data_IF_115613192848
#
_entry.id   IF_115613192848
#
_cell.length_a   1.000
_cell.length_b   1.000
_cell.length_c   1.000
_cell.angle_alpha   90.00
_cell.angle_beta   90.00
_cell.angle_gamma   90.00
#
_symmetry.space_group_name_H-M   'P 1'
#
loop_
_entity.id
_entity.type
_entity.pdbx_description
1 polymer ?
#
# COMPACT_ATOMS: atom_id res chain seq x y z
N UNK A 1 14.45 14.56 -2.35
CA UNK A 1 13.57 15.42 -1.69
C UNK A 1 12.05 15.22 -1.90
N UNK A 2 11.37 14.56 -0.81
CA UNK A 2 10.02 14.85 -0.94
C UNK A 2 9.13 15.83 -1.83
N UNK A 3 8.51 15.41 -2.66
CA UNK A 3 8.43 16.71 -3.42
C UNK A 3 6.58 16.84 -2.76
N UNK A 4 6.39 17.89 -2.43
CA UNK A 4 4.94 18.17 -2.39
C UNK A 4 3.88 17.74 -3.42
N UNK A 5 2.51 17.45 -2.87
CA UNK A 5 1.46 16.92 -3.85
C UNK A 5 0.97 18.39 -4.72
N UNK A 6 1.03 17.95 -6.30
CA UNK A 6 0.34 19.12 -6.95
C UNK A 6 -0.83 19.52 -6.52
N UNK A 7 -1.24 20.90 -6.73
CA UNK A 7 -2.39 21.43 -6.47
C UNK A 7 -3.57 20.66 -6.78
N UNK A 8 -4.70 21.03 -5.70
CA UNK A 8 -5.89 19.99 -5.56
C UNK A 8 -5.28 18.63 -5.03
N UNK A 9 -4.32 18.22 -4.90
CA UNK A 9 -4.25 16.61 -4.33
C UNK A 9 -3.18 17.17 -3.10
N UNK A 10 -3.40 15.74 -2.11
CA UNK A 10 -3.14 15.71 -0.50
C UNK A 10 -2.18 14.10 -0.53
N UNK A 11 -1.88 13.93 0.34
CA UNK A 11 -1.28 13.09 0.87
C UNK A 11 -2.43 12.39 1.65
N UNK A 12 -2.21 10.65 1.68
CA UNK A 12 -3.12 9.89 2.59
C UNK A 12 -2.40 8.66 3.47
N UNK A 13 -2.52 8.25 4.01
CA UNK A 13 -1.73 7.10 4.48
C UNK A 13 -3.06 5.70 4.89
N UNK A 14 -2.36 4.82 4.14
CA UNK A 14 -3.60 3.82 3.83
C UNK A 14 -2.85 2.81 4.81
N UNK A 15 -3.81 2.03 5.51
CA UNK A 15 -3.39 0.71 6.04
C UNK A 15 -4.57 -0.20 5.28
N UNK A 16 -4.23 -0.97 4.70
CA UNK A 16 -4.88 -2.29 4.13
C UNK A 16 -4.13 -3.62 4.59
N UNK A 17 -5.55 -4.11 5.48
CA UNK A 17 -5.16 -5.43 6.69
C UNK A 17 -5.69 -6.41 5.27
N UNK A 18 -4.46 -7.95 5.17
CA UNK A 18 -4.92 -8.82 4.80
C UNK A 18 -5.90 -9.66 4.75
N UNK A 19 -6.81 -10.15 4.58
CA UNK A 19 -8.11 -10.99 4.42
C UNK A 19 -7.51 -12.43 5.48
N UNK A 20 -7.94 -13.17 6.31
CA UNK A 20 -7.78 -14.41 7.05
C UNK A 20 -7.47 -15.00 6.16
N UNK A 21 -6.53 -15.90 6.16
CA UNK A 21 -5.67 -17.03 5.51
C UNK A 21 -5.07 -16.53 3.67
N UNK A 22 -5.40 -14.63 3.83
CA UNK A 22 -4.89 -14.69 2.27
C UNK A 22 -3.07 -15.18 2.01
N UNK A 23 -2.76 -15.50 3.08
CA UNK A 23 -1.27 -15.56 3.03
C UNK A 23 -0.54 -16.10 1.59
N UNK A 24 -0.99 -17.72 1.45
CA UNK A 24 -0.50 -18.16 0.23
C UNK A 24 -0.84 -17.35 -1.29
N UNK A 25 -2.17 -16.63 -1.21
CA UNK A 25 -2.76 -16.12 -2.51
C UNK A 25 -1.56 -14.58 -2.52
N UNK A 26 -1.29 -14.36 -1.47
CA UNK A 26 -0.35 -12.97 -1.11
C UNK A 26 1.15 -13.13 -2.10
N UNK A 27 1.98 -14.21 -1.23
CA UNK A 27 3.08 -14.78 -1.93
C UNK A 27 3.13 -14.78 -3.43
N UNK A 28 1.93 -16.03 -4.17
CA UNK A 28 1.64 -16.37 -5.32
C UNK A 28 1.78 -14.80 -5.98
N UNK A 29 0.73 -13.88 -6.04
CA UNK A 29 0.57 -12.46 -6.51
C UNK A 29 1.52 -11.29 -6.59
N UNK A 30 2.41 -11.46 -5.47
CA UNK A 30 3.48 -10.47 -4.82
C UNK A 30 3.80 -9.98 -6.08
N UNK A 31 4.78 -10.71 -7.08
CA UNK A 31 5.20 -10.52 -8.01
C UNK A 31 4.50 -9.56 -8.93
N UNK A 32 3.25 -9.43 -9.51
CA UNK A 32 2.57 -8.96 -10.08
C UNK A 32 2.04 -7.44 -8.99
N UNK A 33 1.89 -7.47 -8.31
CA UNK A 33 1.80 -6.06 -7.48
C UNK A 33 2.39 -5.38 -7.07
N UNK A 34 4.50 -5.96 -6.86
CA UNK A 34 5.44 -4.80 -7.39
C UNK A 34 5.63 -4.24 -9.05
N UNK A 35 5.45 -4.83 -9.77
CA UNK A 35 4.98 -5.01 -11.42
C UNK A 35 3.86 -3.70 -11.35
N UNK A 36 2.88 -3.76 -10.83
CA UNK A 36 1.71 -2.87 -11.09
C UNK A 36 1.95 -1.97 -10.09
N UNK A 37 2.74 -1.60 -8.95
CA UNK A 37 2.93 -0.27 -8.33
C UNK A 37 4.31 0.37 -9.28
N UNK A 38 4.79 0.16 -10.54
CA UNK A 38 6.08 0.58 -10.65
C UNK A 38 5.69 2.07 -11.27
N UNK A 39 4.49 2.12 -12.13
CA UNK A 39 4.43 3.42 -12.51
C UNK A 39 3.99 4.42 -11.43
N UNK A 40 3.33 4.04 -10.29
CA UNK A 40 2.81 4.74 -9.28
C UNK A 40 3.92 5.58 -8.32
N UNK A 41 4.83 4.26 -8.30
CA UNK A 41 5.99 4.86 -7.61
C UNK A 41 6.87 5.55 -8.72
N UNK A 42 7.13 5.88 -9.53
CA UNK A 42 7.59 6.30 -10.62
C UNK A 42 7.38 8.50 -10.85
N UNK A 43 6.36 8.12 -11.08
CA UNK A 43 5.28 9.18 -11.28
C UNK A 43 5.03 10.21 -9.42
N UNK A 44 5.40 9.24 -8.62
CA UNK A 44 5.37 9.54 -7.50
C UNK A 44 3.67 9.77 -6.89
N UNK A 45 2.99 9.12 -7.37
CA UNK A 45 1.30 8.91 -6.89
C UNK A 45 1.31 7.90 -5.53
N UNK A 46 2.54 6.89 -5.61
CA UNK A 46 2.61 6.06 -4.58
C UNK A 46 4.30 6.83 -3.78
N UNK A 47 4.18 7.14 -2.83
CA UNK A 47 5.14 8.43 -1.97
C UNK A 47 5.61 7.27 -0.98
N UNK A 48 5.30 5.97 -0.26
CA UNK A 48 6.01 4.98 0.18
C UNK A 48 5.49 4.17 0.23
N UNK A 49 5.52 2.84 0.28
CA UNK A 49 4.86 1.39 0.52
C UNK A 49 5.75 0.19 1.02
N UNK A 50 5.10 -0.66 1.92
CA UNK A 50 5.61 -2.10 2.60
C UNK A 50 4.49 -2.85 2.90
N UNK A 51 4.82 -4.06 3.48
CA UNK A 51 4.63 -4.85 4.27
C UNK A 51 4.13 -4.28 6.21
N UNK A 52 2.85 -4.28 6.22
CA UNK A 52 2.59 -4.29 7.76
C UNK A 52 2.90 -5.84 8.27
N UNK A 53 3.50 -5.73 9.61
CA UNK A 53 3.47 -6.99 10.02
C UNK A 53 2.93 -7.56 11.22
N UNK A 54 2.38 -9.13 11.59
CA UNK A 54 1.65 -8.71 13.02
C UNK A 54 2.85 -9.01 13.99
N UNK A 55 3.86 -9.13 13.52
CA UNK A 55 5.43 -9.37 14.42
C UNK A 55 6.46 -8.70 14.02
N UNK A 56 7.60 -8.65 14.46
CA UNK A 56 8.86 -8.17 14.37
C UNK A 56 9.24 -9.23 13.04
N UNK A 57 10.13 -9.16 12.07
CA UNK A 57 10.54 -10.31 11.08
C UNK A 57 11.76 -10.72 11.85
N UNK A 58 12.45 -11.91 11.69
CA UNK A 58 13.53 -12.81 11.91
C UNK A 58 14.59 -12.08 10.75
N UNK A 59 14.05 -12.05 9.24
CA UNK A 59 14.95 -11.70 8.28
C UNK A 59 13.70 -11.01 7.38
N UNK A 60 14.20 -11.04 5.89
CA UNK A 60 13.89 -9.96 4.99
C UNK A 60 13.10 -11.20 3.94
N UNK A 61 13.23 -12.61 4.17
CA UNK A 61 12.60 -13.77 3.59
C UNK A 61 10.94 -13.51 3.10
N UNK A 62 10.40 -13.05 2.19
CA UNK A 62 8.71 -12.96 2.46
C UNK A 62 8.02 -14.34 2.62
N UNK A 63 9.26 -15.58 2.37
CA UNK A 63 8.20 -16.45 2.99
C UNK A 63 8.16 -17.03 4.58
N UNK A 64 9.40 -15.66 5.06
CA UNK A 64 9.10 -15.85 7.02
C UNK A 64 8.45 -15.15 7.37
N UNK A 65 7.77 -13.87 6.84
CA UNK A 65 7.24 -12.94 7.38
C UNK A 65 5.67 -13.56 7.73
N UNK A 66 5.29 -12.39 8.64
CA UNK A 66 3.88 -12.47 9.15
C UNK A 66 3.40 -11.40 9.16
N UNK A 67 2.79 -11.54 7.55
CA UNK A 67 1.74 -10.24 7.13
C UNK A 67 0.65 -9.79 8.65
N UNK A 68 0.65 -8.72 8.16
CA UNK A 68 -1.10 -8.21 8.81
C UNK A 68 -1.63 -7.47 7.81
N UNK A 69 -0.67 -6.59 6.37
CA UNK A 69 -1.52 -6.21 5.00
C UNK A 69 -0.43 -5.22 4.47
N UNK A 70 -0.67 -4.71 3.95
CA UNK A 70 -0.02 -3.26 3.43
C UNK A 70 0.01 -2.06 4.47
N UNK A 71 0.59 -0.77 4.32
CA UNK A 71 0.59 0.41 4.04
C UNK A 71 1.27 1.05 2.90
N UNK A 72 0.96 1.95 2.56
CA UNK A 72 0.64 3.41 1.22
C UNK A 72 0.78 4.33 1.54
N UNK A 73 1.54 5.43 1.31
CA UNK A 73 1.23 7.00 1.13
C UNK A 73 0.78 7.55 -0.16
N UNK A 74 -0.21 7.62 -0.11
CA UNK A 74 -1.16 7.68 -1.92
C UNK A 74 -1.10 9.62 -2.12
N UNK A 75 -0.90 9.84 -3.55
CA UNK A 75 -1.17 11.21 -3.44
C UNK A 75 -2.65 11.38 -4.20
N UNK A 76 -3.48 11.62 -3.87
CA UNK A 76 -4.81 11.90 -4.27
C UNK A 76 -5.67 12.97 -4.31
N UNK A 77 -7.09 13.13 -4.89
CA UNK A 77 -7.58 14.28 -4.51
C UNK A 77 -8.51 13.70 -3.43
N UNK A 78 -9.03 12.77 -3.19
CA UNK A 78 -9.79 12.46 -2.17
C UNK A 78 -9.54 11.35 -1.43
N UNK A 79 -10.37 10.45 -0.52
CA UNK A 79 -10.01 8.90 -0.28
C UNK A 79 -10.78 8.42 -0.80
N UNK A 80 -11.87 8.41 -1.73
CA UNK A 80 -12.88 7.92 -2.57
C UNK A 80 -11.82 7.43 -3.39
N UNK A 81 -10.93 8.57 -4.60
CA UNK A 81 -9.73 8.09 -5.69
C UNK A 81 -8.76 7.17 -4.89
N UNK A 82 -8.40 7.36 -3.49
CA UNK A 82 -7.52 6.66 -3.16
C UNK A 82 -8.21 5.01 -3.08
N UNK A 83 -9.31 4.65 -3.02
CA UNK A 83 -10.00 3.51 -2.72
C UNK A 83 -9.91 2.73 -3.94
N UNK A 84 -10.00 4.08 -5.17
CA UNK A 84 -10.70 3.30 -6.53
C UNK A 84 -9.25 2.74 -6.98
N UNK A 85 -8.01 3.60 -6.67
CA UNK A 85 -6.78 3.11 -6.91
C UNK A 85 -6.11 1.57 -6.29
N UNK A 86 -6.77 1.75 -5.35
CA UNK A 86 -6.68 0.53 -4.39
C UNK A 86 -6.93 -1.11 -4.89
N UNK A 87 -8.80 -0.52 -5.21
CA UNK A 87 -8.98 -1.56 -5.57
C UNK A 87 -8.98 -2.29 -7.12
N UNK A 88 -7.98 -1.81 -7.68
CA UNK A 88 -7.60 -2.10 -9.03
C UNK A 88 -6.26 -2.66 -8.92
N UNK A 89 -5.54 -2.81 -7.68
CA UNK A 89 -4.86 -3.45 -7.39
C UNK A 89 -4.73 -5.36 -7.65
N UNK A 90 -3.92 -6.18 -8.12
CA UNK A 90 -3.76 -7.20 -7.73
C UNK A 90 -4.07 -7.98 -6.56
N UNK A 91 -3.65 -7.34 -5.48
CA UNK A 91 -3.81 -7.53 -4.12
C UNK A 91 -5.56 -7.79 -3.54
N UNK A 92 -6.08 -6.28 -4.09
CA UNK A 92 -7.15 -6.31 -3.74
C UNK A 92 -8.28 -7.04 -5.04
N UNK A 93 -8.02 -7.17 -6.20
CA UNK A 93 -8.85 -8.35 -7.13
C UNK A 93 -8.56 -9.74 -6.84
N UNK A 94 -7.44 -10.10 -6.58
CA UNK A 94 -7.11 -11.58 -6.12
C UNK A 94 -7.70 -11.45 -5.04
N UNK A 95 -8.16 -10.99 -4.02
CA UNK A 95 -9.36 -11.13 -2.33
C UNK A 95 -7.91 -10.86 -1.28
N UNK A 96 -6.69 -10.44 -1.84
CA UNK A 96 -5.63 -10.79 -0.63
C UNK A 96 -6.45 -9.81 0.70
N UNK A 97 -6.13 -8.22 0.18
CA UNK A 97 -6.74 -7.17 0.82
C UNK A 97 -8.22 -7.55 1.28
N UNK A 98 -8.75 -6.98 2.30
CA UNK A 98 -9.76 -6.73 2.88
C UNK A 98 -10.06 -5.26 2.79
N UNK A 99 -10.62 -5.13 1.55
CA UNK A 99 -11.24 -3.45 1.19
C UNK A 99 -12.62 -3.11 1.96
N UNK A 100 -13.08 -3.74 2.81
CA UNK A 100 -13.56 -3.38 3.57
C UNK A 100 -13.46 -2.61 4.70
N UNK A 101 -11.93 -3.20 5.26
CA UNK A 101 -11.37 -3.06 6.89
C UNK A 101 -10.09 -1.58 6.07
N UNK A 102 -10.21 -1.75 4.95
CA UNK A 102 -8.87 -0.39 4.36
C UNK A 102 -9.09 0.50 5.26
N UNK A 103 -8.01 1.57 5.75
CA UNK A 103 -8.51 2.78 6.54
C UNK A 103 -7.72 3.44 5.71
N UNK A 104 -8.29 4.92 5.39
CA UNK A 104 -7.25 5.71 4.64
C UNK A 104 -7.36 7.13 5.64
N UNK A 105 -6.30 7.57 5.94
CA UNK A 105 -6.07 8.98 6.60
C UNK A 105 -5.59 10.08 5.91
N UNK A 106 -6.00 11.45 5.19
CA UNK A 106 -5.19 12.57 5.37
C UNK A 106 -4.21 12.07 6.18
N UNK A 107 -2.90 12.58 5.01
CA UNK A 107 -1.73 12.83 5.70
C UNK A 107 -0.84 13.78 5.64
N UNK A 108 -0.22 14.67 6.59
CA UNK A 108 0.43 15.40 6.41
C UNK A 108 2.28 15.12 6.70
N UNK A 109 2.69 14.70 6.04
CA UNK A 109 4.61 13.99 5.86
C UNK A 109 5.49 15.71 6.59
N UNK A 110 5.77 15.21 7.37
CA UNK A 110 6.36 16.54 8.26
C UNK A 110 8.38 16.62 7.51
N UNK A 111 8.70 15.02 7.35
CA UNK A 111 9.89 14.70 6.47
C UNK A 111 10.04 13.84 6.43
N UNK A 112 10.72 13.67 5.11
CA UNK A 112 11.05 12.37 4.49
C UNK A 112 12.07 12.19 4.02
N UNK A 113 12.67 11.11 4.51
CA UNK A 113 14.90 11.44 3.87
C UNK A 113 14.50 10.65 2.22
N UNK A 114 15.77 10.54 1.83
CA UNK A 114 15.66 9.91 0.59
C UNK A 114 16.24 8.05 0.94
#
# INVERSE_FOLDING_TARGET
>A
MATAPPPGKFEFLVIAPDKPNAREKRLEVRHLHFEGMVPFREDGTWKTGGALLNSVPKDDNPASLDFMGSTIVVVAESVEQVREQLSKDIYATSGVWDMEKVQIYPFKCAFRNP
#
